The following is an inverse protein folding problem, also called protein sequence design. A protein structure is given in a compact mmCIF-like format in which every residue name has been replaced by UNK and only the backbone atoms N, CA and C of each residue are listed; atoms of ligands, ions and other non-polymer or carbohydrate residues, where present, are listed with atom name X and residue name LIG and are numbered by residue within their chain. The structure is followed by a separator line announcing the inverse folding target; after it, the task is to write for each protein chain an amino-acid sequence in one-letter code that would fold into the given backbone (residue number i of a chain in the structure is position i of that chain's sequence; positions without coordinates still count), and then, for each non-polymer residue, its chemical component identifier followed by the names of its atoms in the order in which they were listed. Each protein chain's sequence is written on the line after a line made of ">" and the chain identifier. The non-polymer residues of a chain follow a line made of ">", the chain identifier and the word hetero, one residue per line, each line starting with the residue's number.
data_IF_925349114489
#
_entry.id   IF_925349114489
#
_cell.length_a   1.000
_cell.length_b   1.000
_cell.length_c   1.000
_cell.angle_alpha   90.00
_cell.angle_beta   90.00
_cell.angle_gamma   90.00
#
_symmetry.space_group_name_H-M   'P 1'
#
loop_
_entity.id
_entity.type
_entity.pdbx_description
1 polymer ?
#
# COMPACT_ATOMS: atom_id res chain seq x y z
N UNK A 1 -0.69 12.93 33.90
CA UNK A 1 -1.31 11.78 33.53
C UNK A 1 -1.03 11.83 32.04
N UNK A 2 -1.10 12.62 31.36
CA UNK A 2 -0.74 12.81 30.17
C UNK A 2 0.51 12.40 29.58
N UNK A 3 2.26 13.00 30.45
CA UNK A 3 3.10 12.54 30.14
C UNK A 3 3.55 10.77 29.70
N UNK A 4 2.26 10.20 30.32
CA UNK A 4 2.82 8.82 30.85
C UNK A 4 1.82 7.85 29.06
N UNK A 5 1.12 8.79 28.85
CA UNK A 5 0.41 8.34 27.54
C UNK A 5 1.25 8.56 26.64
N UNK A 6 1.66 9.69 26.54
CA UNK A 6 2.75 10.65 25.18
C UNK A 6 3.84 9.88 24.94
N UNK A 7 4.58 9.15 26.14
CA UNK A 7 5.91 7.92 25.93
C UNK A 7 5.60 6.96 25.65
N UNK A 8 4.20 6.15 26.29
CA UNK A 8 3.98 4.87 25.69
C UNK A 8 3.40 4.87 24.12
N UNK A 9 2.81 6.07 23.91
CA UNK A 9 2.14 6.18 22.12
C UNK A 9 3.68 6.29 21.76
N UNK A 10 4.17 7.15 21.78
CA UNK A 10 5.70 7.12 21.65
C UNK A 10 6.64 5.99 21.18
N UNK A 11 6.73 5.69 22.33
CA UNK A 11 7.76 4.02 22.30
C UNK A 11 6.66 2.64 21.26
N UNK A 12 5.72 2.75 21.59
CA UNK A 12 4.36 2.11 20.43
C UNK A 12 4.92 2.08 19.02
N UNK A 13 4.98 3.41 18.43
CA UNK A 13 5.03 4.16 17.42
C UNK A 13 6.45 3.52 17.10
N UNK A 14 7.86 4.10 17.85
CA UNK A 14 8.60 3.90 17.73
C UNK A 14 9.65 1.87 17.08
N UNK A 15 8.44 0.95 18.21
CA UNK A 15 8.76 0.08 17.75
C UNK A 15 7.46 -0.67 16.55
N UNK A 16 6.59 -0.06 16.18
CA UNK A 16 5.56 -0.02 14.80
C UNK A 16 6.99 -0.06 13.97
N UNK A 17 7.42 1.00 13.84
CA UNK A 17 8.36 1.93 12.49
C UNK A 17 9.55 0.67 12.61
N UNK A 18 10.11 0.46 13.36
CA UNK A 18 11.23 -0.90 13.95
C UNK A 18 10.70 -1.89 12.92
N UNK A 19 9.47 -2.65 13.15
CA UNK A 19 8.79 -3.41 12.88
C UNK A 19 8.46 -3.69 11.29
N UNK A 20 7.87 -2.77 11.13
CA UNK A 20 7.71 -2.58 9.17
C UNK A 20 8.88 -2.49 8.95
N UNK A 21 9.72 -1.46 9.30
CA UNK A 21 10.95 -1.67 8.40
C UNK A 21 11.93 -2.98 8.14
N UNK A 22 11.74 -3.45 9.03
CA UNK A 22 12.25 -5.10 8.80
C UNK A 22 11.03 -5.96 8.36
N UNK A 23 9.81 -5.43 8.30
CA UNK A 23 9.37 -6.47 7.31
C UNK A 23 9.64 -5.76 5.55
N UNK A 24 9.59 -4.35 5.85
CA UNK A 24 9.97 -3.96 4.08
C UNK A 24 11.19 -4.85 3.65
N UNK A 25 12.30 -4.61 4.57
CA UNK A 25 13.46 -5.45 4.24
C UNK A 25 13.44 -6.93 3.76
N UNK A 26 12.58 -7.73 4.48
CA UNK A 26 12.71 -9.07 4.00
C UNK A 26 11.78 -8.94 3.18
N UNK A 27 10.76 -8.52 2.74
CA UNK A 27 9.83 -8.31 2.04
C UNK A 27 10.50 -8.15 0.44
N UNK A 28 11.29 -7.09 0.86
CA UNK A 28 12.22 -6.28 -0.88
C UNK A 28 13.31 -7.53 -1.31
N UNK A 29 14.14 -8.49 0.17
CA UNK A 29 15.10 -9.45 -0.41
C UNK A 29 14.44 -10.57 -0.85
N UNK A 30 13.10 -10.74 0.05
CA UNK A 30 12.02 -12.07 -0.78
C UNK A 30 11.55 -11.75 -2.02
N UNK A 31 11.46 -10.72 -2.55
CA UNK A 31 11.42 -9.80 -3.95
C UNK A 31 12.63 -10.05 -4.56
N UNK A 32 13.50 -9.67 -4.25
CA UNK A 32 14.92 -10.09 -4.94
C UNK A 32 15.15 -11.54 -5.53
N UNK A 33 15.27 -12.25 -4.70
CA UNK A 33 15.14 -13.76 -4.85
C UNK A 33 14.10 -14.21 -5.46
N UNK A 34 13.24 -14.06 -5.33
CA UNK A 34 11.80 -14.73 -6.35
C UNK A 34 12.40 -13.79 -7.89
N UNK A 35 12.75 -12.78 -8.16
CA UNK A 35 13.04 -11.80 -9.66
C UNK A 35 14.83 -12.87 -9.86
N UNK A 36 15.58 -13.37 -9.44
CA UNK A 36 16.45 -14.01 -9.63
C UNK A 36 16.45 -15.53 -10.21
N UNK A 37 15.34 -16.22 -9.71
CA UNK A 37 14.67 -17.31 -9.57
C UNK A 37 13.90 -17.08 -10.82
N UNK A 38 13.14 -16.37 -11.34
CA UNK A 38 11.98 -16.29 -12.50
C UNK A 38 13.29 -15.86 -13.69
N UNK A 39 14.47 -15.27 -13.55
CA UNK A 39 15.76 -15.05 -14.42
C UNK A 39 16.65 -16.73 -14.73
N UNK A 40 16.59 -17.40 -13.72
CA UNK A 40 17.43 -18.16 -14.16
C UNK A 40 16.54 -19.62 -14.47
N UNK A 41 15.00 -19.30 -14.20
CA UNK A 41 14.18 -20.73 -14.36
C UNK A 41 13.78 -20.72 -16.13
N UNK A 42 13.78 -19.86 -16.91
CA UNK A 42 13.36 -19.06 -17.82
C UNK A 42 14.08 -19.06 -19.28
N UNK A 43 14.61 -20.09 -19.98
CA UNK A 43 15.69 -19.81 -21.36
C UNK A 43 14.08 -19.78 -22.54
N UNK A 44 14.60 -19.15 -23.36
CA UNK A 44 15.66 -18.10 -23.47
C UNK A 44 15.55 -17.20 -22.58
N UNK A 45 16.58 -16.41 -21.99
CA UNK A 45 16.62 -15.17 -20.89
C UNK A 45 15.88 -14.03 -21.40
N UNK A 46 14.92 -13.97 -22.56
CA UNK A 46 14.12 -13.11 -22.77
C UNK A 46 12.70 -13.05 -23.35
N UNK A 47 12.19 -14.14 -22.90
CA UNK A 47 10.85 -14.74 -23.02
C UNK A 47 10.48 -14.52 -21.54
N UNK A 48 10.01 -13.89 -20.73
CA UNK A 48 10.03 -14.30 -19.28
C UNK A 48 8.17 -14.31 -19.59
N UNK A 49 7.58 -15.06 -18.96
CA UNK A 49 6.08 -15.19 -19.42
C UNK A 49 5.42 -14.38 -18.08
N UNK A 50 4.47 -13.20 -18.90
CA UNK A 50 3.97 -12.34 -17.97
C UNK A 50 3.24 -12.38 -16.84
N UNK A 51 2.52 -14.02 -16.40
CA UNK A 51 2.19 -14.40 -15.44
C UNK A 51 2.77 -15.25 -13.94
N UNK A 52 4.79 -14.98 -14.36
CA UNK A 52 5.42 -15.34 -13.40
C UNK A 52 6.04 -13.50 -12.65
N UNK A 53 5.80 -12.63 -14.26
CA UNK A 53 6.12 -11.67 -13.68
C UNK A 53 5.02 -10.31 -12.98
N UNK A 54 4.22 -11.26 -12.86
CA UNK A 54 3.03 -10.47 -12.24
C UNK A 54 2.70 -10.63 -11.05
N UNK A 55 2.86 -12.06 -10.67
CA UNK A 55 2.86 -12.74 -9.48
C UNK A 55 3.57 -11.96 -8.64
N UNK A 56 5.53 -11.64 -8.72
CA UNK A 56 6.15 -10.67 -8.67
C UNK A 56 5.50 -9.78 -8.04
N UNK A 57 4.72 -8.83 -8.69
CA UNK A 57 4.21 -7.56 -8.84
C UNK A 57 3.33 -7.55 -7.06
N UNK A 58 2.83 -8.67 -6.85
CA UNK A 58 2.09 -8.60 -5.44
C UNK A 58 3.09 -7.88 -4.20
N UNK A 59 4.49 -8.99 -4.64
CA UNK A 59 5.57 -8.48 -3.62
C UNK A 59 5.51 -7.41 -3.76
N UNK A 60 6.31 -6.74 -5.03
CA UNK A 60 6.52 -5.28 -5.00
C UNK A 60 5.66 -4.19 -4.57
N UNK A 61 3.95 -4.50 -4.61
CA UNK A 61 2.81 -3.64 -4.09
C UNK A 61 3.19 -3.84 -2.52
N UNK A 62 2.94 -5.14 -2.16
CA UNK A 62 3.33 -5.30 -0.36
C UNK A 62 4.58 -4.26 0.08
N UNK A 63 5.69 -4.33 -0.79
CA UNK A 63 6.66 -3.47 -0.33
C UNK A 63 6.18 -1.97 0.04
N UNK A 64 5.44 -1.22 -1.30
CA UNK A 64 5.40 -0.17 -1.44
C UNK A 64 4.10 0.10 -0.82
N UNK A 65 3.27 -0.75 -0.21
CA UNK A 65 2.13 -0.24 0.72
C UNK A 65 3.29 -0.35 2.69
N UNK A 66 4.17 -0.78 3.06
CA UNK A 66 5.38 -1.05 4.04
C UNK A 66 5.63 0.23 3.96
N UNK A 67 6.60 0.77 2.58
CA UNK A 67 6.95 2.30 2.47
C UNK A 67 6.54 3.86 2.79
N UNK A 68 5.16 3.17 2.40
CA UNK A 68 4.05 4.54 2.23
C UNK A 68 3.40 4.57 3.62
N UNK A 69 3.61 3.09 4.61
CA UNK A 69 2.58 3.24 5.89
C UNK A 69 3.87 3.40 6.67
N UNK A 70 5.39 3.24 6.26
CA UNK A 70 6.47 3.87 7.21
C UNK A 70 6.21 5.44 7.10
N UNK A 71 5.85 5.93 5.91
CA UNK A 71 6.21 7.73 5.70
C UNK A 71 4.89 8.14 6.39
N UNK A 72 3.51 7.49 6.68
CA UNK A 72 2.62 7.77 7.72
C UNK A 72 3.04 7.99 9.13
N UNK A 73 3.62 6.90 9.65
CA UNK A 73 3.78 6.26 10.99
C UNK A 73 5.22 7.32 11.20
N UNK A 74 5.96 7.46 10.35
CA UNK A 74 7.50 8.82 10.79
C UNK A 74 6.95 10.25 10.35
N UNK A 75 5.65 10.35 10.47
CA UNK A 75 4.99 11.45 9.80
C UNK A 75 4.44 12.03 11.34
N UNK A 76 3.63 11.33 11.90
CA UNK A 76 2.78 11.02 13.03
C UNK A 76 3.88 11.10 14.51
N UNK A 77 4.83 10.52 13.93
CA UNK A 77 6.12 10.97 15.10
C UNK A 77 7.11 11.91 14.99
N UNK A 78 7.02 12.65 14.13
CA UNK A 78 7.20 14.34 14.07
C UNK A 78 6.65 15.03 14.04
N UNK A 79 5.11 15.12 14.23
CA UNK A 79 4.00 15.78 14.99
C UNK A 79 3.05 15.80 15.49
N UNK A 80 3.19 14.82 15.97
CA UNK A 80 2.33 14.33 17.29
C UNK A 80 0.66 14.43 17.00
N UNK A 81 0.36 14.35 15.82
CA UNK A 81 -0.89 14.23 14.95
C UNK A 81 -0.55 13.76 13.43
N UNK A 82 -1.72 12.86 13.33
CA UNK A 82 -2.04 12.63 11.82
C UNK A 82 -2.94 13.30 11.35
N UNK A 83 -2.56 14.35 10.25
CA UNK A 83 -3.05 14.78 9.21
C UNK A 83 -4.18 13.80 8.77
N UNK A 84 -5.64 13.89 8.44
CA UNK A 84 -6.54 12.85 8.30
C UNK A 84 -6.71 12.07 6.64
N UNK A 85 -6.03 13.86 6.26
CA UNK A 85 -5.21 13.84 4.33
C UNK A 85 -4.50 12.43 4.34
N UNK A 86 -3.10 12.44 5.13
CA UNK A 86 -2.53 11.32 4.81
C UNK A 86 -3.01 9.78 5.02
N UNK A 87 -4.17 9.97 6.04
CA UNK A 87 -4.52 8.42 6.09
C UNK A 87 -5.16 7.76 5.21
N UNK A 88 -6.31 8.93 4.55
CA UNK A 88 -7.07 8.51 3.43
C UNK A 88 -6.16 8.41 1.99
N UNK A 89 -5.24 8.82 2.08
CA UNK A 89 -4.11 8.84 0.37
C UNK A 89 -3.46 7.40 0.48
N UNK A 90 -3.18 6.78 1.91
CA UNK A 90 -2.49 5.61 2.05
C UNK A 90 -4.07 4.57 2.19
N UNK A 91 -5.20 4.69 2.45
CA UNK A 91 -5.82 3.87 2.35
C UNK A 91 -6.50 2.99 1.14
N UNK A 92 -6.63 4.93 0.33
CA UNK A 92 -6.79 4.51 -1.12
C UNK A 92 -5.57 4.04 -2.07
N UNK A 93 -4.17 4.25 -1.40
CA UNK A 93 -3.25 3.47 -2.36
C UNK A 93 -3.30 1.94 -2.18
N UNK A 94 -3.77 1.68 -0.66
CA UNK A 94 -3.30 0.45 -0.20
C UNK A 94 -4.39 -0.26 -0.86
N UNK A 95 -5.53 0.10 -0.93
CA UNK A 95 -7.03 -0.68 -1.59
C UNK A 95 -6.89 -0.89 -3.38
N UNK A 96 -5.87 0.15 -4.13
CA UNK A 96 -5.64 -0.06 -5.31
C UNK A 96 -4.70 -0.56 -5.58
N UNK A 97 -3.56 -1.19 -4.57
CA UNK A 97 -3.13 -2.40 -4.58
C UNK A 97 -3.72 -3.86 -4.85
N UNK A 98 -4.61 -3.78 -4.32
CA UNK A 98 -5.31 -5.19 -4.14
C UNK A 98 -5.80 -5.45 -5.35
N UNK A 99 -6.79 -4.03 -6.04
CA UNK A 99 -7.16 -4.65 -7.48
C UNK A 99 -6.08 -4.57 -8.07
N UNK A 100 -4.63 -4.13 -8.40
CA UNK A 100 -4.39 -4.20 -9.34
C UNK A 100 -3.55 -5.85 -8.90
N UNK A 101 -3.69 -6.68 -8.28
CA UNK A 101 -2.82 -7.74 -7.84
C UNK A 101 -3.66 -9.03 -8.12
N UNK A 102 -5.01 -8.92 -8.18
CA UNK A 102 -6.16 -9.51 -8.45
C UNK A 102 -6.13 -10.07 -9.84
N UNK A 103 -6.06 -11.61 -9.90
CA UNK A 103 -5.71 -12.14 -11.41
C UNK A 103 -7.53 -12.79 -11.95
N UNK A 104 -7.51 -11.51 -12.86
CA UNK A 104 -9.31 -11.58 -13.60
C UNK A 104 -9.49 -12.75 -14.59
N UNK A 105 -8.39 -13.52 -14.39
CA UNK A 105 -8.68 -15.05 -15.40
C UNK A 105 -9.25 -15.93 -14.28
N UNK A 106 -8.75 -16.25 -12.95
CA UNK A 106 -8.95 -16.88 -12.03
C UNK A 106 -10.52 -16.09 -10.76
N UNK A 107 -10.73 -14.98 -11.20
CA UNK A 107 -12.25 -14.39 -10.58
C UNK A 107 -13.24 -14.79 -11.40
N UNK A 108 -14.21 -15.27 -10.39
CA UNK A 108 -15.61 -15.32 -10.65
C UNK A 108 -16.77 -14.09 -11.57
N UNK A 109 -17.59 -14.34 -12.59
CA UNK A 109 -18.12 -13.04 -12.94
C UNK A 109 -18.34 -12.25 -12.33
N UNK A 110 -19.41 -12.53 -10.97
CA UNK A 110 -19.89 -11.84 -10.11
C UNK A 110 -18.88 -11.15 -8.96
N UNK A 111 -18.02 -11.73 -9.36
CA UNK A 111 -16.92 -11.29 -8.32
C UNK A 111 -16.15 -9.87 -9.23
N UNK A 112 -15.72 -10.05 -10.76
CA UNK A 112 -15.73 -8.93 -11.59
C UNK A 112 -16.48 -7.83 -11.25
N UNK A 113 -18.16 -8.21 -11.72
CA UNK A 113 -19.11 -6.80 -11.35
C UNK A 113 -18.95 -6.55 -10.35
N UNK A 114 -18.81 -7.11 -9.01
CA UNK A 114 -18.74 -6.83 -7.71
C UNK A 114 -16.82 -5.80 -7.63
N UNK A 115 -15.77 -5.79 -8.36
CA UNK A 115 -14.44 -4.92 -8.68
C UNK A 115 -15.31 -3.76 -9.46
N UNK A 116 -15.48 -4.04 -10.13
CA UNK A 116 -16.26 -2.89 -11.14
C UNK A 116 -17.11 -1.78 -9.98
N UNK A 117 -17.95 -2.48 -9.34
CA UNK A 117 -19.08 -1.84 -8.30
C UNK A 117 -18.15 -0.66 -7.46
N UNK A 118 -17.32 -2.23 -6.68
CA UNK A 118 -16.00 -0.75 -5.95
C UNK A 118 -15.36 0.00 -6.70
N UNK A 119 -15.01 -0.24 -7.73
CA UNK A 119 -13.81 1.04 -8.51
C UNK A 119 -15.32 1.85 -8.16
N UNK A 120 -16.08 2.19 -8.66
CA UNK A 120 -17.21 2.92 -9.16
C UNK A 120 -17.85 3.62 -7.42
N UNK A 121 -17.80 3.43 -6.67
CA UNK A 121 -18.04 3.52 -5.17
C UNK A 121 -16.56 4.11 -4.83
N UNK A 122 -15.31 3.84 -4.96
CA UNK A 122 -14.20 4.24 -4.57
C UNK A 122 -13.71 5.70 -5.60
N UNK A 123 -14.25 6.12 -7.25
CA UNK A 123 -14.17 7.31 -7.48
C UNK A 123 -15.55 8.26 -6.98
N UNK A 124 -16.50 8.20 -6.83
CA UNK A 124 -17.60 8.55 -6.24
C UNK A 124 -17.49 9.08 -4.85
N UNK A 125 -16.73 8.05 -4.19
CA UNK A 125 -16.32 8.58 -2.32
C UNK A 125 -15.21 9.63 -2.71
N UNK A 126 -14.42 9.27 -3.10
CA UNK A 126 -13.17 10.23 -3.80
C UNK A 126 -13.45 11.97 -4.48
N UNK A 127 -14.54 11.70 -5.20
CA UNK A 127 -15.43 12.74 -6.06
C UNK A 127 -15.81 13.73 -4.99
N UNK A 128 -16.73 13.18 -3.85
CA UNK A 128 -17.41 13.46 -2.51
C UNK A 128 -16.16 14.16 -2.04
N UNK A 129 -15.05 13.77 -1.28
CA UNK A 129 -14.25 13.66 -0.44
C UNK A 129 -13.24 15.24 -0.89
N UNK A 130 -13.24 14.99 -2.47
CA UNK A 130 -12.43 16.07 -2.80
C UNK A 130 -13.28 17.83 -2.91
N UNK A 131 -14.95 17.40 -3.28
CA UNK A 131 -15.62 18.23 -3.40
C UNK A 131 -16.10 19.17 -2.49
N UNK A 132 -16.22 18.43 -1.52
CA UNK A 132 -16.64 18.90 0.14
C UNK A 132 -15.48 19.76 0.87
N UNK A 133 -14.19 19.72 0.28
CA UNK A 133 -13.17 20.41 0.45
C UNK A 133 -12.20 21.62 0.23
N UNK A 134 -12.71 22.15 -0.80
CA UNK A 134 -12.72 23.16 -1.23
C UNK A 134 -13.48 24.19 -1.23
N UNK A 135 -12.99 25.06 0.28
CA UNK A 135 -12.03 26.06 -0.23
C UNK A 135 -10.87 26.07 0.67
N UNK A 136 -9.95 26.11 -0.28
CA UNK A 136 -8.76 26.69 0.33
C UNK A 136 -8.17 28.11 -0.27
N UNK A 137 -9.52 28.82 0.81
CA UNK A 137 -8.72 30.17 0.64
C UNK A 137 -8.35 30.52 -0.28
N UNK A 138 -9.28 32.11 -1.42
CA UNK A 138 -8.01 33.14 -1.83
C UNK A 138 -7.60 33.62 -0.84
N UNK A 139 -5.58 33.96 -0.33
CA UNK A 139 -5.11 34.71 -0.17
C UNK A 139 -3.49 34.39 0.01
#
# INVERSE_FOLDING_TARGET
>A
MNNFIDKVETFIVWALVLMLLLAVLLGTLGLGRTLVEIIIDSPPYLLIEPKKLFQSFGLFLICLIGLELLKLLKFHLSHHFVKPELVVEVAIIALCNKVVTLDLKETDHLSLIGLAAMIFALAAGYYVFSRYRWPEDGQ
#
